data_IF_570930096237
#
_entry.id   IF_570930096237
#
_cell.length_a   1.000
_cell.length_b   1.000
_cell.length_c   1.000
_cell.angle_alpha   90.00
_cell.angle_beta   90.00
_cell.angle_gamma   90.00
#
_symmetry.space_group_name_H-M   'P 1'
#
loop_
_entity.id
_entity.type
_entity.pdbx_description
1 polymer ?
#
# COMPACT_ATOMS: atom_id res chain seq x y z
N UNK A 1 -17.22 -13.27 19.39
CA UNK A 1 -18.27 -11.66 18.60
C UNK A 1 -17.77 -12.07 17.12
N UNK A 2 -17.83 -12.59 16.33
CA UNK A 2 -17.10 -12.43 15.00
C UNK A 2 -16.63 -11.42 14.25
N UNK A 3 -15.62 -10.87 13.93
CA UNK A 3 -15.54 -9.50 13.74
C UNK A 3 -15.60 -9.57 11.95
N UNK A 4 -16.70 -10.14 11.19
CA UNK A 4 -17.00 -10.10 9.54
C UNK A 4 -17.36 -9.54 8.72
N UNK A 5 -17.37 -8.01 9.27
CA UNK A 5 -17.91 -6.30 8.66
C UNK A 5 -16.69 -5.67 8.30
N UNK A 6 -15.13 -5.93 8.37
CA UNK A 6 -14.20 -5.13 7.98
C UNK A 6 -14.69 -4.23 6.79
N UNK A 7 -15.02 -3.20 6.57
CA UNK A 7 -15.69 -2.03 5.76
C UNK A 7 -14.88 -2.34 5.09
N UNK A 8 -15.27 -3.26 3.16
CA UNK A 8 -14.86 -3.29 2.05
C UNK A 8 -14.62 -1.69 1.18
N UNK A 9 -13.44 -1.45 0.61
CA UNK A 9 -13.74 -0.38 0.08
C UNK A 9 -13.33 -0.94 -1.30
N UNK A 10 -13.45 -0.04 -2.08
CA UNK A 10 -13.17 -0.13 -3.76
C UNK A 10 -11.91 0.35 -3.74
N UNK A 11 -10.95 0.00 -4.85
CA UNK A 11 -10.14 1.02 -5.46
C UNK A 11 -10.85 2.09 -6.66
N UNK A 12 -10.41 3.42 -6.28
CA UNK A 12 -10.76 4.95 -7.08
C UNK A 12 -9.72 5.05 -7.91
N UNK A 13 -10.52 5.26 -9.17
CA UNK A 13 -9.73 5.52 -10.56
C UNK A 13 -10.34 6.88 -10.86
N UNK A 14 -9.07 7.69 -11.27
CA UNK A 14 -8.86 8.59 -12.09
C UNK A 14 -8.51 8.71 -13.26
N UNK A 15 -9.26 9.07 -14.15
CA UNK A 15 -8.37 8.88 -15.55
C UNK A 15 -8.29 10.40 -15.64
N UNK A 16 -6.87 10.56 -16.58
CA UNK A 16 -6.80 11.91 -16.53
C UNK A 16 -6.14 11.93 -18.50
N UNK A 17 -6.90 13.05 -18.62
CA UNK A 17 -6.07 12.43 -20.61
C UNK A 17 -5.42 14.15 -20.47
N UNK A 18 -4.24 14.29 -21.40
CA UNK A 18 -3.80 15.05 -21.14
C UNK A 18 -3.60 15.66 -22.96
N UNK A 19 -3.24 17.03 -23.14
CA UNK A 19 -3.78 17.58 -24.43
C UNK A 19 -2.49 16.71 -25.69
N UNK A 20 -3.48 16.99 -27.11
CA UNK A 20 -1.93 16.73 -27.90
C UNK A 20 -0.71 17.39 -27.52
N UNK A 21 0.33 16.04 -28.08
CA UNK A 21 1.58 16.67 -28.00
C UNK A 21 1.86 16.66 -28.90
N UNK A 22 3.17 17.93 -29.59
CA UNK A 22 3.47 18.72 -30.79
C UNK A 22 3.78 17.70 -31.90
N UNK A 23 4.58 16.41 -31.34
CA UNK A 23 5.18 15.23 -32.20
C UNK A 23 3.54 14.52 -32.47
N UNK A 24 2.36 14.65 -32.26
CA UNK A 24 0.92 13.98 -32.59
C UNK A 24 0.38 15.33 -33.34
N UNK A 25 0.22 16.23 -32.95
CA UNK A 25 0.02 17.46 -33.97
C UNK A 25 0.83 17.15 -35.47
N UNK A 26 1.88 17.05 -35.28
CA UNK A 26 2.97 17.14 -36.73
C UNK A 26 2.91 16.16 -37.35
N UNK A 27 2.56 14.81 -36.91
CA UNK A 27 1.84 13.42 -37.49
C UNK A 27 0.32 13.52 -37.53
N UNK A 28 0.00 14.69 -37.61
CA UNK A 28 -1.54 14.97 -38.38
C UNK A 28 -2.44 14.27 -37.18
N UNK A 29 -2.24 13.73 -36.00
CA UNK A 29 -3.29 12.90 -35.08
C UNK A 29 -4.29 14.17 -34.92
N UNK A 30 -5.83 13.28 -34.87
CA UNK A 30 -7.20 13.81 -34.50
C UNK A 30 -7.50 13.56 -32.72
N UNK A 31 -8.14 13.83 -32.14
CA UNK A 31 -8.92 13.92 -31.00
C UNK A 31 -9.59 12.58 -31.23
N UNK A 32 -9.34 11.39 -30.41
CA UNK A 32 -10.47 10.22 -30.67
C UNK A 32 -11.01 10.28 -29.65
N UNK A 33 -11.13 11.28 -28.44
CA UNK A 33 -12.03 11.09 -27.33
C UNK A 33 -12.77 12.31 -27.21
N UNK A 34 -14.19 11.87 -26.62
CA UNK A 34 -15.10 13.10 -26.00
C UNK A 34 -15.05 12.69 -24.81
N UNK A 35 -15.38 14.15 -23.95
CA UNK A 35 -15.31 14.03 -22.35
C UNK A 35 -17.31 14.78 -22.41
N UNK A 36 -18.04 13.90 -21.14
CA UNK A 36 -19.64 14.33 -20.88
C UNK A 36 -19.30 15.22 -19.77
N UNK A 37 -19.93 16.33 -20.47
CA UNK A 37 -19.84 17.46 -19.29
C UNK A 37 -20.63 17.33 -18.17
N UNK A 38 -20.05 17.37 -17.07
CA UNK A 38 -20.72 16.99 -15.63
C UNK A 38 -20.71 15.63 -15.68
N UNK A 39 -20.58 14.73 -16.04
CA UNK A 39 -20.41 13.06 -15.90
C UNK A 39 -18.87 13.03 -15.53
N UNK A 40 -18.64 11.96 -14.97
CA UNK A 40 -17.10 11.06 -15.12
C UNK A 40 -17.00 10.21 -15.87
N UNK A 41 -17.05 10.74 -17.16
CA UNK A 41 -17.48 10.11 -18.37
C UNK A 41 -16.77 9.95 -20.02
N UNK A 42 -16.23 9.18 -20.22
CA UNK A 42 -15.28 9.63 -21.07
C UNK A 42 -15.99 8.09 -22.57
N UNK A 43 -15.88 9.34 -23.91
CA UNK A 43 -16.69 8.06 -25.08
C UNK A 43 -15.46 8.15 -25.99
N UNK A 44 -14.93 6.99 -26.52
CA UNK A 44 -13.74 6.47 -27.46
C UNK A 44 -14.31 6.13 -28.32
N UNK A 45 -13.90 7.66 -29.51
CA UNK A 45 -14.60 6.67 -30.94
C UNK A 45 -16.21 7.63 -31.29
N UNK A 46 -16.63 6.30 -31.25
CA UNK A 46 -18.75 6.76 -31.67
C UNK A 46 -19.57 6.20 -31.00
N UNK A 47 -18.95 4.70 -29.82
CA UNK A 47 -19.64 3.71 -29.09
C UNK A 47 -19.27 2.93 -27.65
N UNK A 48 -18.12 3.57 -27.78
CA UNK A 48 -17.42 3.19 -26.03
C UNK A 48 -17.23 4.24 -25.01
N UNK A 49 -18.19 3.78 -24.55
CA UNK A 49 -18.23 5.10 -22.78
C UNK A 49 -17.51 4.04 -21.71
N UNK A 50 -16.69 4.70 -20.65
CA UNK A 50 -16.14 4.43 -20.03
C UNK A 50 -16.49 5.55 -18.95
N UNK A 51 -17.01 4.79 -17.50
CA UNK A 51 -17.06 5.71 -16.11
C UNK A 51 -16.23 5.34 -15.23
N UNK A 52 -15.98 6.55 -14.78
CA UNK A 52 -14.74 6.36 -13.76
C UNK A 52 -15.33 7.01 -12.55
N UNK A 53 -14.38 7.07 -11.61
CA UNK A 53 -15.07 8.07 -10.19
C UNK A 53 -14.49 9.66 -10.63
N UNK A 54 -13.48 9.95 -10.92
CA UNK A 54 -13.00 11.06 -11.64
C UNK A 54 -12.30 11.40 -12.90
N UNK A 55 -13.09 11.73 -14.06
CA UNK A 55 -12.47 12.05 -15.44
C UNK A 55 -11.85 13.49 -15.68
N UNK A 56 -10.87 13.91 -16.01
CA UNK A 56 -10.06 14.90 -15.93
C UNK A 56 -9.74 14.85 -17.85
N UNK A 57 -10.25 16.12 -18.82
CA UNK A 57 -10.05 15.85 -19.90
C UNK A 57 -8.63 17.13 -19.87
N UNK A 58 -8.28 17.32 -21.57
CA UNK A 58 -7.41 18.22 -21.45
C UNK A 58 -6.73 19.18 -20.71
N UNK A 59 -8.35 19.82 -20.64
CA UNK A 59 -7.60 21.15 -19.73
C UNK A 59 -7.85 21.35 -18.21
N UNK A 60 -7.95 20.15 -18.00
CA UNK A 60 -7.73 19.90 -16.36
C UNK A 60 -6.27 20.24 -15.63
N UNK A 61 -6.18 21.14 -15.18
CA UNK A 61 -5.00 21.38 -14.42
C UNK A 61 -4.46 20.55 -12.92
N UNK A 62 -3.27 20.76 -12.76
CA UNK A 62 -2.78 19.55 -11.63
C UNK A 62 -3.21 20.21 -10.28
N UNK A 63 -3.79 20.81 -10.00
CA UNK A 63 -4.35 21.97 -8.88
C UNK A 63 -5.62 20.97 -8.72
N UNK A 64 -6.29 20.64 -9.73
CA UNK A 64 -7.61 20.33 -9.70
C UNK A 64 -7.61 19.00 -9.49
N UNK A 65 -6.66 18.36 -10.30
CA UNK A 65 -6.15 16.45 -9.93
C UNK A 65 -5.91 16.20 -8.74
N UNK A 66 -5.06 17.08 -8.09
CA UNK A 66 -4.82 16.91 -6.38
C UNK A 66 -6.03 17.44 -5.52
N UNK A 67 -6.48 18.56 -5.52
CA UNK A 67 -7.49 18.81 -5.28
C UNK A 67 -9.07 17.68 -5.35
N UNK A 68 -9.38 17.46 -6.49
CA UNK A 68 -10.56 16.63 -6.22
C UNK A 68 -10.44 14.99 -6.15
N UNK A 69 -9.08 14.34 -6.92
CA UNK A 69 -9.06 12.99 -6.70
C UNK A 69 -8.07 12.29 -5.22
N UNK A 70 -6.90 13.35 -4.60
CA UNK A 70 -5.66 12.62 -3.90
C UNK A 70 -6.10 13.67 -2.56
N UNK A 71 -6.38 14.58 -2.56
CA UNK A 71 -6.42 15.52 -1.16
C UNK A 71 -7.56 14.67 -0.26
N UNK A 72 -8.43 14.14 -0.61
CA UNK A 72 -9.19 12.80 0.73
C UNK A 72 -8.71 12.13 0.92
N UNK A 73 -7.04 11.34 0.04
CA UNK A 73 -6.62 10.16 0.70
C UNK A 73 -5.45 10.73 2.18
N UNK A 74 -5.67 11.86 1.77
CA UNK A 74 -4.27 12.55 3.36
C UNK A 74 -5.11 12.95 4.14
N UNK A 75 -6.85 12.77 3.79
CA UNK A 75 -7.48 13.14 5.50
C UNK A 75 -7.39 11.19 6.10
N UNK A 76 -6.80 10.63 5.20
CA UNK A 76 -7.50 9.07 5.29
C UNK A 76 -5.83 9.07 6.25
N UNK A 77 -4.70 9.26 6.18
CA UNK A 77 -3.32 9.43 6.26
C UNK A 77 -2.96 9.69 7.88
N UNK A 78 -3.88 10.83 7.85
CA UNK A 78 -3.99 11.21 9.32
C UNK A 78 -4.91 11.07 10.44
N UNK A 79 -5.54 9.69 9.96
CA UNK A 79 -6.35 9.10 10.49
C UNK A 79 -5.67 7.69 11.18
N UNK A 80 -4.50 7.54 10.46
CA UNK A 80 -3.02 6.27 10.83
C UNK A 80 -3.84 5.29 9.22
N UNK A 81 -4.38 5.47 8.08
CA UNK A 81 -4.76 4.72 7.70
C UNK A 81 -3.72 4.13 6.54
N UNK A 82 -3.19 3.50 5.91
CA UNK A 82 -2.13 3.32 5.02
C UNK A 82 -3.03 4.30 3.07
N UNK A 83 -2.31 4.56 2.32
CA UNK A 83 -2.78 4.99 1.13
C UNK A 83 -1.78 5.38 0.30
N UNK A 84 -2.14 4.53 -0.82
CA UNK A 84 -1.63 4.67 -2.34
C UNK A 84 -1.66 4.95 -3.30
N UNK A 85 -1.37 6.11 -4.37
CA UNK A 85 -1.60 6.66 -5.08
C UNK A 85 -0.67 6.74 -6.41
N UNK A 86 -1.16 5.62 -7.56
CA UNK A 86 -0.23 5.15 -8.65
C UNK A 86 -0.90 5.79 -9.65
N UNK A 87 0.33 6.24 -10.65
CA UNK A 87 0.17 6.71 -12.08
C UNK A 87 -0.24 5.34 -12.82
N UNK A 88 -0.64 4.95 -14.08
CA UNK A 88 -0.91 3.71 -14.89
C UNK A 88 -1.21 4.48 -16.49
N UNK A 89 -0.38 3.93 -17.59
CA UNK A 89 -0.70 4.10 -19.02
C UNK A 89 0.39 3.91 -19.97
N UNK A 90 0.20 4.50 -21.00
CA UNK A 90 1.18 3.52 -21.90
C UNK A 90 2.33 5.21 -21.84
N UNK A 91 3.91 5.08 -22.34
CA UNK A 91 4.83 6.11 -22.23
C UNK A 91 4.00 7.46 -22.93
N UNK A 92 4.63 8.47 -22.43
CA UNK A 92 4.33 9.81 -22.80
C UNK A 92 2.84 10.01 -22.15
N UNK A 93 1.88 9.61 -21.66
CA UNK A 93 0.70 9.28 -21.60
C UNK A 93 0.62 10.80 -20.58
N UNK A 94 1.40 11.41 -19.76
CA UNK A 94 1.77 12.16 -18.64
C UNK A 94 1.62 11.04 -17.15
N UNK A 95 1.90 10.04 -16.66
CA UNK A 95 2.44 9.51 -15.59
C UNK A 95 3.12 10.20 -14.68
N UNK A 96 4.22 10.71 -15.02
CA UNK A 96 5.38 10.97 -14.34
C UNK A 96 4.65 12.33 -13.89
N UNK A 97 4.70 13.13 -15.40
CA UNK A 97 3.84 14.48 -15.45
C UNK A 97 3.01 14.91 -13.84
N UNK A 98 1.90 13.91 -13.86
CA UNK A 98 0.67 13.81 -13.39
C UNK A 98 1.73 13.47 -11.29
N UNK A 99 2.55 12.39 -11.47
CA UNK A 99 2.95 12.45 -10.13
C UNK A 99 4.61 13.76 -9.81
N UNK A 100 4.53 14.36 -10.60
CA UNK A 100 5.82 15.31 -10.57
C UNK A 100 7.22 14.36 -10.34
N UNK A 101 7.48 13.16 -10.92
CA UNK A 101 8.24 12.64 -11.12
C UNK A 101 9.77 13.38 -11.42
N UNK A 102 9.95 14.32 -11.92
CA UNK A 102 10.69 15.60 -12.27
C UNK A 102 11.00 16.52 -11.46
N UNK A 103 10.18 16.79 -10.63
CA UNK A 103 10.15 18.37 -9.89
C UNK A 103 11.67 18.36 -9.13
N UNK A 104 11.34 19.65 -9.42
CA UNK A 104 12.76 20.35 -8.63
C UNK A 104 12.58 21.45 -7.96
N UNK A 105 13.28 21.98 -6.84
CA UNK A 105 12.88 22.89 -6.02
C UNK A 105 12.58 24.19 -6.43
N UNK A 106 13.45 24.37 -8.11
CA UNK A 106 13.18 25.54 -8.92
C UNK A 106 11.65 26.08 -9.38
N UNK A 107 11.22 24.61 -9.08
CA UNK A 107 9.38 24.50 -9.52
C UNK A 107 8.45 25.09 -8.53
N UNK A 108 8.92 25.23 -7.42
CA UNK A 108 8.03 25.22 -5.95
C UNK A 108 7.08 26.16 -6.22
N UNK A 109 6.72 27.02 -7.13
CA UNK A 109 5.77 28.29 -7.33
C UNK A 109 5.13 28.02 -8.47
N UNK A 110 6.04 26.68 -9.73
CA UNK A 110 4.88 26.40 -10.90
C UNK A 110 3.40 25.96 -10.65
N UNK A 111 2.88 26.56 -11.32
CA UNK A 111 1.50 25.79 -11.60
C UNK A 111 1.08 24.26 -12.02
N UNK A 112 2.02 23.78 -12.43
CA UNK A 112 2.44 22.24 -13.39
C UNK A 112 2.62 21.26 -12.41
N UNK A 113 3.30 22.30 -11.35
CA UNK A 113 3.67 20.78 -9.77
C UNK A 113 2.83 19.92 -10.32
N UNK A 114 3.24 18.28 -9.68
CA UNK A 114 2.63 17.39 -9.67
C UNK A 114 2.00 17.26 -8.43
N UNK A 115 1.51 15.66 -8.20
CA UNK A 115 0.93 15.20 -7.21
C UNK A 115 2.11 14.76 -5.68
N UNK A 116 3.27 14.69 -6.18
CA UNK A 116 4.44 14.35 -5.20
C UNK A 116 4.27 15.75 -3.99
N UNK A 117 5.00 16.84 -4.36
CA UNK A 117 5.25 17.97 -4.50
C UNK A 117 4.03 18.50 -3.60
N UNK A 118 2.78 18.90 -4.38
CA UNK A 118 1.41 18.98 -3.11
C UNK A 118 1.25 18.30 -2.22
N UNK A 119 1.73 16.76 -2.13
CA UNK A 119 1.17 15.63 -0.99
C UNK A 119 2.19 16.32 0.05
N UNK A 120 3.53 16.38 -0.22
CA UNK A 120 4.61 17.01 0.48
C UNK A 120 4.32 18.49 1.52
N UNK A 121 3.96 19.74 0.72
CA UNK A 121 3.43 20.76 1.05
C UNK A 121 2.18 20.45 1.98
N UNK A 122 1.37 19.83 1.64
CA UNK A 122 -0.24 19.49 2.65
C UNK A 122 0.12 18.85 3.95
N UNK A 123 1.25 17.75 4.02
CA UNK A 123 1.54 17.19 5.15
C UNK A 123 2.25 17.81 5.92
N UNK A 124 2.90 18.93 5.64
CA UNK A 124 3.66 19.91 6.56
C UNK A 124 3.07 21.07 7.02
N UNK A 125 1.69 21.18 6.07
CA UNK A 125 0.58 22.32 6.48
C UNK A 125 -0.18 21.44 7.31
N UNK A 126 -0.67 20.14 7.17
CA UNK A 126 -1.22 19.40 8.02
C UNK A 126 -0.54 19.43 9.63
N UNK A 127 0.57 19.35 9.48
CA UNK A 127 1.54 19.10 10.83
C UNK A 127 1.59 20.33 11.82
N UNK A 128 1.23 21.47 10.79
CA UNK A 128 1.60 22.77 11.53
C UNK A 128 0.40 23.20 12.28
N UNK A 129 -0.74 22.38 11.62
CA UNK A 129 -2.09 22.79 11.91
C UNK A 129 -2.56 22.13 13.82
N UNK A 130 -1.71 20.88 13.68
CA UNK A 130 -1.97 19.94 14.53
C UNK A 130 -1.36 19.78 15.87
N UNK A 131 -1.89 20.72 17.10
CA UNK A 131 -0.69 21.22 18.46
C UNK A 131 -1.05 19.83 19.05
N UNK A 132 -2.06 19.08 19.03
CA UNK A 132 -2.40 18.05 19.75
C UNK A 132 -1.78 16.69 19.74
N UNK A 133 -0.82 16.43 18.28
CA UNK A 133 0.06 15.69 18.64
C UNK A 133 1.65 15.59 17.53
N UNK A 134 2.67 15.11 18.50
CA UNK A 134 3.72 14.91 17.81
C UNK A 134 3.77 14.11 15.90
N UNK A 135 4.23 14.79 15.32
CA UNK A 135 4.74 13.73 14.35
C UNK A 135 6.10 13.29 14.06
N UNK A 136 6.15 12.53 13.06
CA UNK A 136 7.31 11.70 12.74
C UNK A 136 7.29 11.41 11.50
N UNK A 137 8.23 12.04 10.95
CA UNK A 137 8.33 11.52 8.87
C UNK A 137 9.46 11.09 8.79
N UNK A 138 9.48 9.83 7.79
CA UNK A 138 10.42 9.48 7.03
C UNK A 138 10.04 9.16 5.54
N UNK A 139 11.24 9.08 4.49
CA UNK A 139 11.05 8.82 3.06
C UNK A 139 11.64 7.69 3.14
N UNK A 140 11.50 6.69 2.24
CA UNK A 140 12.13 6.24 1.21
C UNK A 140 11.89 5.96 -0.48
N UNK A 141 12.77 6.03 -1.00
CA UNK A 141 12.78 5.99 -2.61
C UNK A 141 13.18 4.68 -3.50
N UNK A 142 12.82 4.46 -4.15
CA UNK A 142 13.16 3.31 -4.73
C UNK A 142 12.66 3.24 -6.20
N UNK A 143 13.18 2.55 -7.12
CA UNK A 143 13.14 2.13 -8.39
C UNK A 143 13.13 0.70 -8.51
N UNK A 144 11.79 -0.05 -9.37
CA UNK A 144 12.05 -0.96 -9.89
C UNK A 144 12.31 -1.59 -11.65
N UNK A 145 13.83 -1.83 -11.80
CA UNK A 145 14.19 -2.27 -12.59
C UNK A 145 14.84 -3.00 -13.48
N UNK A 146 14.27 -3.85 -14.42
CA UNK A 146 14.65 -5.03 -14.92
C UNK A 146 14.28 -6.32 -13.61
N UNK A 147 13.46 -6.42 -13.30
CA UNK A 147 13.17 -7.04 -11.83
C UNK A 147 13.84 -6.63 -10.33
N UNK A 148 14.52 -5.93 -10.58
CA UNK A 148 15.61 -5.18 -9.21
C UNK A 148 15.49 -4.33 -8.38
N UNK A 149 15.19 -4.50 -7.87
CA UNK A 149 14.71 -3.15 -6.75
C UNK A 149 16.36 -2.64 -6.41
N UNK A 150 16.50 -0.81 -6.34
CA UNK A 150 17.54 -0.33 -6.21
C UNK A 150 17.03 0.89 -5.36
N UNK A 151 17.98 0.86 -4.62
CA UNK A 151 17.38 2.42 -3.63
C UNK A 151 17.87 3.86 -4.18
N UNK A 152 17.38 4.54 -4.10
CA UNK A 152 17.77 6.13 -4.96
C UNK A 152 17.98 7.25 -4.05
N UNK A 153 17.56 6.64 -2.38
CA UNK A 153 18.21 7.47 -1.40
C UNK A 153 19.65 7.14 -0.97
N UNK A 154 20.53 6.08 -1.38
CA UNK A 154 21.58 5.38 -1.31
C UNK A 154 23.13 5.94 -1.84
N UNK A 155 23.49 6.60 -1.42
CA UNK A 155 24.85 7.27 -1.75
C UNK A 155 26.02 6.12 -2.04
N UNK A 156 25.70 5.34 -1.71
CA UNK A 156 27.03 4.38 -1.38
C UNK A 156 27.40 3.31 -2.87
N UNK A 157 28.54 3.06 -2.60
CA UNK A 157 28.92 2.40 -3.76
C UNK A 157 28.54 0.59 -3.16
N UNK A 158 28.84 0.38 -1.78
CA UNK A 158 28.38 -0.57 -0.92
C UNK A 158 26.98 -0.88 -0.93
N UNK A 159 26.17 -1.19 -1.97
CA UNK A 159 24.63 -1.60 -1.92
C UNK A 159 24.50 -2.30 -1.14
N UNK A 160 23.48 -2.21 0.10
CA UNK A 160 23.05 -3.28 0.76
C UNK A 160 22.02 -4.24 -0.30
N UNK A 161 22.31 -5.44 -0.40
CA UNK A 161 20.92 -6.68 -0.85
C UNK A 161 19.60 -6.15 -0.47
N UNK A 162 19.13 -5.84 -1.30
CA UNK A 162 17.51 -5.53 -0.79
C UNK A 162 17.03 -6.95 -1.41
N UNK A 163 15.89 -7.24 0.03
CA UNK A 163 15.17 -8.44 -0.46
C UNK A 163 14.05 -7.76 0.18
N UNK A 164 12.24 -8.35 -0.68
CA UNK A 164 11.07 -8.28 0.05
C UNK A 164 10.94 -9.44 1.11
N UNK A 165 10.50 -9.09 2.29
CA UNK A 165 9.99 -9.96 3.46
C UNK A 165 8.37 -9.53 3.71
N UNK A 166 8.16 -10.61 4.16
CA UNK A 166 6.53 -10.62 4.52
C UNK A 166 6.65 -10.08 5.86
N UNK A 167 6.18 -9.41 6.78
CA UNK A 167 6.21 -9.41 8.21
C UNK A 167 4.41 -9.76 8.68
N UNK A 168 4.24 -10.55 9.21
CA UNK A 168 2.63 -10.96 9.75
C UNK A 168 1.83 -9.41 10.45
N UNK A 169 2.17 -9.10 10.54
CA UNK A 169 1.85 -7.91 11.50
C UNK A 169 2.15 -6.58 11.12
N UNK A 170 3.40 -6.46 10.10
CA UNK A 170 3.62 -4.80 9.37
C UNK A 170 3.63 -5.27 7.59
N UNK A 171 2.86 -6.32 7.19
CA UNK A 171 2.77 -6.34 6.18
C UNK A 171 3.99 -6.52 5.44
N UNK A 172 4.23 -6.29 4.02
CA UNK A 172 5.46 -6.01 2.90
C UNK A 172 6.50 -4.88 3.39
N UNK A 173 7.54 -5.53 3.83
CA UNK A 173 9.13 -4.52 3.73
C UNK A 173 10.33 -5.20 3.18
N UNK A 174 11.13 -3.69 3.02
CA UNK A 174 12.37 -4.27 2.14
C UNK A 174 13.25 -4.23 2.98
N UNK A 175 13.87 -5.25 3.62
CA UNK A 175 15.29 -5.15 4.23
C UNK A 175 16.16 -4.68 3.29
N UNK A 176 17.07 -3.61 4.12
CA UNK A 176 18.10 -2.95 3.40
C UNK A 176 17.69 -1.28 2.77
N UNK A 177 16.62 -1.62 2.68
CA UNK A 177 16.20 -0.19 2.09
C UNK A 177 16.57 1.34 2.95
N UNK A 178 16.94 2.30 2.72
CA UNK A 178 17.58 3.43 3.26
C UNK A 178 15.81 4.33 3.43
N UNK A 179 15.59 4.75 4.52
CA UNK A 179 14.82 5.43 4.99
C UNK A 179 15.38 6.31 5.78
N UNK A 180 15.42 8.28 5.35
CA UNK A 180 15.59 9.19 6.16
C UNK A 180 14.95 9.92 6.47
N UNK A 181 15.37 10.10 7.52
CA UNK A 181 13.98 11.29 8.90
C UNK A 181 13.98 12.51 8.31
N UNK A 182 12.87 12.83 8.18
CA UNK A 182 12.96 14.74 7.46
C UNK A 182 11.97 15.42 8.49
N UNK A 183 12.69 16.76 8.80
CA UNK A 183 11.79 17.58 9.39
C UNK A 183 11.13 18.81 9.03
N UNK A 184 11.47 19.37 7.72
CA UNK A 184 10.72 20.13 6.91
C UNK A 184 10.60 19.84 5.46
N UNK A 185 9.49 20.20 4.52
CA UNK A 185 9.07 20.07 3.55
C UNK A 185 10.21 19.94 2.51
N UNK A 186 11.52 21.01 2.61
CA UNK A 186 12.36 21.39 2.57
C UNK A 186 13.34 19.88 2.07
N UNK A 187 13.63 19.32 3.43
CA UNK A 187 14.53 18.60 3.39
C UNK A 187 13.54 17.06 2.66
N UNK A 188 11.89 17.04 2.59
CA UNK A 188 11.63 16.26 2.10
C UNK A 188 11.44 16.26 0.43
N UNK A 189 11.20 17.41 -0.42
CA UNK A 189 11.57 17.94 -1.33
C UNK A 189 13.40 17.36 -1.71
N UNK A 190 14.47 17.54 -1.12
CA UNK A 190 15.58 17.53 -1.27
C UNK A 190 15.66 15.80 -1.73
N UNK A 191 14.91 15.04 -1.11
CA UNK A 191 14.91 13.31 -1.26
C UNK A 191 14.29 12.87 -2.87
N UNK A 192 13.45 13.95 -2.88
CA UNK A 192 12.77 13.62 -3.84
C UNK A 192 13.68 13.97 -5.32
N UNK A 193 14.12 15.20 -5.62
CA UNK A 193 14.95 15.12 -6.02
C UNK A 193 16.60 14.47 -6.33
N UNK A 194 17.12 14.50 -5.10
CA UNK A 194 18.08 13.06 -4.83
C UNK A 194 17.97 11.66 -5.79
N UNK A 195 16.72 11.33 -5.31
CA UNK A 195 16.10 9.77 -6.34
C UNK A 195 15.79 10.13 -7.83
N UNK A 196 14.89 11.37 -8.00
CA UNK A 196 14.66 11.88 -9.71
C UNK A 196 16.30 12.16 -10.32
N UNK A 197 17.22 12.70 -9.94
CA UNK A 197 18.89 12.70 -9.96
C UNK A 197 19.38 11.23 -10.82
N UNK A 198 19.49 10.59 -9.32
CA UNK A 198 19.25 9.21 -9.00
C UNK A 198 18.95 8.34 -10.48
N UNK A 199 17.52 8.33 -10.51
CA UNK A 199 17.11 7.58 -11.43
C UNK A 199 17.47 7.92 -12.99
N UNK A 200 17.74 9.70 -13.19
CA UNK A 200 18.15 10.02 -14.55
C UNK A 200 19.16 9.81 -14.74
N UNK A 201 20.33 9.20 -14.04
CA UNK A 201 21.61 9.15 -14.05
C UNK A 201 21.98 7.69 -14.83
N UNK A 202 21.11 6.44 -14.06
CA UNK A 202 20.72 5.63 -14.93
C UNK A 202 20.43 5.46 -16.54
N UNK A 203 20.27 6.73 -16.67
CA UNK A 203 19.77 6.62 -18.31
C UNK A 203 20.74 7.48 -19.11
N UNK A 204 21.52 6.59 -19.67
CA UNK A 204 22.50 7.01 -20.88
C UNK A 204 22.11 7.84 -21.51
N UNK A 205 22.65 8.67 -22.42
CA UNK A 205 21.55 10.08 -23.23
C UNK A 205 20.97 9.37 -24.37
N UNK A 206 20.19 8.20 -24.40
CA UNK A 206 19.46 7.73 -25.75
C UNK A 206 18.35 6.84 -24.70
N UNK A 207 17.64 7.13 -23.70
CA UNK A 207 16.60 6.39 -23.48
C UNK A 207 16.11 7.66 -21.81
N UNK A 208 14.87 7.32 -22.38
CA UNK A 208 13.81 8.22 -21.11
C UNK A 208 13.72 7.48 -20.72
N UNK A 209 14.49 7.26 -18.97
CA UNK A 209 14.34 6.27 -18.21
C UNK A 209 13.02 6.28 -17.46
N UNK A 210 12.19 7.49 -16.99
CA UNK A 210 11.00 7.18 -16.68
C UNK A 210 9.82 6.52 -17.32
N UNK A 211 10.08 6.06 -18.40
CA UNK A 211 9.41 4.86 -18.83
C UNK A 211 9.39 3.46 -19.00
N UNK A 212 10.64 3.08 -17.89
CA UNK A 212 11.77 2.14 -18.28
C UNK A 212 11.68 1.22 -16.53
N UNK A 213 11.48 2.38 -15.82
CA UNK A 213 11.55 1.51 -14.37
C UNK A 213 10.22 1.85 -13.44
N UNK A 214 9.77 1.33 -12.70
CA UNK A 214 8.04 1.75 -11.53
C UNK A 214 9.38 2.22 -10.34
N UNK A 215 8.53 3.87 -10.46
CA UNK A 215 9.24 4.06 -8.77
C UNK A 215 8.42 4.41 -7.88
N UNK A 216 8.89 3.87 -6.67
CA UNK A 216 7.85 4.07 -5.43
C UNK A 216 8.59 5.08 -4.44
N UNK A 217 8.25 6.40 -4.13
CA UNK A 217 7.90 6.77 -3.19
C UNK A 217 7.52 7.05 -1.75
N UNK A 218 7.76 6.28 -1.04
CA UNK A 218 7.03 6.24 0.07
C UNK A 218 7.33 6.94 1.29
N UNK A 219 6.46 7.91 2.26
CA UNK A 219 6.00 8.73 2.99
C UNK A 219 5.35 8.24 4.35
N UNK A 220 6.74 7.26 5.37
CA UNK A 220 6.07 7.48 6.42
C UNK A 220 5.96 8.18 7.67
N UNK A 221 5.06 8.00 7.80
CA UNK A 221 3.72 8.83 9.33
C UNK A 221 3.72 8.53 10.31
N UNK A 222 4.46 8.61 11.60
CA UNK A 222 4.04 8.65 12.60
C UNK A 222 3.31 9.61 13.48
N UNK A 223 2.23 9.18 14.02
CA UNK A 223 1.26 10.41 15.12
C UNK A 223 1.77 9.59 16.40
N UNK A 224 1.83 10.55 16.99
CA UNK A 224 2.05 10.02 18.70
C UNK A 224 0.83 11.27 19.44
N UNK A 225 -0.32 10.45 19.85
CA UNK A 225 -1.06 11.64 20.59
C UNK A 225 -1.11 11.36 22.17
N UNK A 226 -1.45 12.15 23.03
CA UNK A 226 -1.69 12.44 24.53
C UNK A 226 0.18 12.23 24.87
N UNK A 227 0.26 12.76 26.05
CA UNK A 227 1.35 12.75 27.19
C UNK A 227 2.61 11.73 27.14
N UNK A 228 1.31 10.58 27.41
CA UNK A 228 1.60 9.38 27.88
C UNK A 228 2.34 8.03 26.52
N UNK A 229 2.05 8.48 25.71
CA UNK A 229 3.01 7.95 24.78
C UNK A 229 2.04 6.14 23.59
N UNK A 230 1.32 5.92 24.54
CA UNK A 230 0.06 5.20 24.61
C UNK A 230 -0.30 4.90 23.01
N UNK A 231 -1.18 5.82 22.23
CA UNK A 231 -1.91 5.78 21.08
C UNK A 231 -0.76 6.47 20.17
N UNK A 232 0.34 5.55 19.77
CA UNK A 232 1.01 5.92 18.36
C UNK A 232 0.15 5.19 17.18
N UNK A 233 -0.22 5.87 16.31
CA UNK A 233 -0.21 5.34 14.84
C UNK A 233 0.54 5.58 14.19
N UNK A 234 1.28 4.79 12.75
CA UNK A 234 2.31 4.08 11.69
C UNK A 234 1.00 3.94 10.48
N UNK A 235 1.02 5.71 9.63
CA UNK A 235 0.65 5.18 8.06
C UNK A 235 1.68 5.50 6.96
N UNK A 236 1.66 4.79 6.26
CA UNK A 236 2.46 4.94 5.16
C UNK A 236 1.49 5.77 3.75
N UNK A 237 2.01 6.49 3.08
CA UNK A 237 1.73 6.67 1.88
C UNK A 237 2.84 6.43 0.94
N UNK A 238 2.30 5.22 -0.13
CA UNK A 238 2.74 4.82 -1.43
C UNK A 238 2.48 6.07 -2.46
N UNK A 239 3.50 6.67 -3.25
CA UNK A 239 3.62 7.41 -4.27
C UNK A 239 4.40 6.66 -5.76
N UNK A 240 3.41 6.06 -6.48
CA UNK A 240 3.87 5.05 -7.53
C UNK A 240 3.94 5.66 -8.78
N UNK A 241 5.04 5.99 -9.55
CA UNK A 241 5.15 5.91 -11.15
C UNK A 241 5.57 4.55 -11.85
N UNK A 242 4.62 4.22 -12.55
CA UNK A 242 4.55 3.33 -12.99
C UNK A 242 5.44 3.46 -14.45
N UNK A 243 5.95 2.52 -15.16
CA UNK A 243 6.62 1.95 -16.04
C UNK A 243 5.53 2.24 -17.63
N UNK A 244 5.91 3.00 -18.89
CA UNK A 244 4.94 2.66 -19.99
C UNK A 244 4.00 1.15 -20.40
N UNK A 245 2.94 1.28 -19.97
CA UNK A 245 2.54 -0.34 -20.05
C UNK A 245 2.05 -0.57 -22.12
N UNK A 246 2.98 0.26 -22.78
CA UNK A 246 2.67 -0.65 -24.54
C UNK A 246 3.29 -1.51 -24.74
N UNK A 247 2.67 -1.91 -25.69
CA UNK A 247 3.43 -3.54 -26.40
C UNK A 247 4.54 -3.19 -27.44
N UNK A 248 5.75 -3.90 -27.22
CA UNK A 248 6.94 -3.81 -27.67
C UNK A 248 6.89 -3.49 -29.73
N UNK A 249 5.59 -4.24 -29.79
CA UNK A 249 5.56 -4.12 -31.36
C UNK A 249 5.25 -2.71 -31.93
N UNK A 250 5.69 -1.80 -31.28
CA UNK A 250 6.28 -0.16 -31.53
C UNK A 250 7.03 0.38 -31.05
N UNK A 251 8.57 -0.73 -30.93
CA UNK A 251 9.64 0.20 -30.49
C UNK A 251 10.42 -0.19 -31.43
N UNK A 252 10.61 -0.86 -32.18
CA UNK A 252 11.48 -1.17 -33.00
C UNK A 252 13.04 -1.71 -32.62
N UNK A 253 13.13 -2.57 -30.96
CA UNK A 253 13.74 -2.17 -30.56
C UNK A 253 14.77 -3.86 -30.40
N UNK A 254 15.98 -3.79 -30.68
CA UNK A 254 16.66 -4.85 -31.14
C UNK A 254 17.95 -5.47 -29.78
N UNK A 255 18.76 -6.45 -29.12
CA UNK A 255 19.56 -6.80 -28.84
C UNK A 255 18.98 -6.89 -27.36
N UNK A 256 19.66 -6.31 -26.18
CA UNK A 256 19.32 -6.57 -25.02
C UNK A 256 18.32 -5.30 -24.41
N UNK A 257 17.87 -4.11 -25.31
CA UNK A 257 17.05 -3.19 -25.38
C UNK A 257 15.31 -4.41 -25.53
N UNK A 258 15.43 -5.08 -26.09
CA UNK A 258 14.00 -6.45 -26.50
C UNK A 258 14.05 -7.09 -25.01
N UNK A 259 15.09 -7.51 -24.33
CA UNK A 259 15.36 -8.47 -23.02
C UNK A 259 14.87 -7.24 -21.75
N UNK A 260 15.31 -6.16 -22.18
CA UNK A 260 14.87 -5.19 -20.81
C UNK A 260 13.36 -4.82 -21.26
N UNK A 261 12.73 -4.43 -22.41
CA UNK A 261 11.41 -3.90 -22.37
C UNK A 261 10.50 -5.19 -22.30
N UNK A 262 11.06 -6.47 -22.09
CA UNK A 262 10.27 -8.00 -21.50
C UNK A 262 10.09 -7.71 -20.00
N UNK A 263 11.20 -7.39 -19.98
CA UNK A 263 11.43 -7.47 -17.93
C UNK A 263 10.24 -6.70 -17.81
N UNK A 264 10.34 -5.39 -18.15
CA UNK A 264 9.39 -4.09 -17.71
C UNK A 264 7.82 -4.68 -17.90
N UNK A 265 7.74 -4.87 -19.30
CA UNK A 265 5.94 -5.69 -19.58
C UNK A 265 5.86 -6.64 -18.44
N UNK A 266 7.00 -7.38 -17.81
CA UNK A 266 6.95 -8.58 -16.70
C UNK A 266 6.01 -8.41 -15.88
N UNK A 267 6.95 -6.90 -15.37
CA UNK A 267 6.04 -6.10 -14.12
C UNK A 267 4.75 -5.69 -14.48
N UNK A 268 4.62 -5.32 -15.12
CA UNK A 268 2.76 -5.16 -15.72
C UNK A 268 2.03 -5.99 -15.97
N UNK A 269 2.42 -7.07 -16.86
CA UNK A 269 1.96 -7.82 -17.28
C UNK A 269 1.43 -8.93 -15.65
N UNK A 270 2.12 -9.15 -14.72
CA UNK A 270 2.01 -9.72 -13.32
C UNK A 270 0.50 -8.43 -12.99
N UNK A 271 1.06 -7.38 -13.29
CA UNK A 271 -0.04 -6.05 -12.42
C UNK A 271 -1.21 -6.77 -12.77
N UNK A 272 -1.38 -6.86 -14.22
CA UNK A 272 -2.74 -7.42 -15.09
C UNK A 272 -3.26 -8.46 -14.56
N UNK A 273 -2.95 -9.59 -14.10
CA UNK A 273 -2.97 -10.42 -13.40
C UNK A 273 -3.54 -10.14 -12.32
N UNK A 274 -2.56 -9.51 -11.94
CA UNK A 274 -3.22 -9.46 -9.93
C UNK A 274 -4.75 -8.81 -10.14
N UNK A 275 -4.88 -7.99 -11.15
CA UNK A 275 -6.01 -6.72 -10.92
C UNK A 275 -7.50 -7.56 -11.15
N UNK A 276 -6.81 -8.52 -12.60
CA UNK A 276 -7.99 -10.17 -13.00
C UNK A 276 -8.65 -10.74 -12.17
N UNK A 277 -7.37 -11.06 -11.21
CA UNK A 277 -7.79 -11.77 -10.15
C UNK A 277 -8.70 -11.28 -9.19
N UNK A 278 -8.53 -10.06 -8.65
CA UNK A 278 -9.52 -9.17 -7.85
C UNK A 278 -10.16 -8.75 -8.09
N UNK A 279 -10.64 -8.18 -9.34
CA UNK A 279 -12.12 -7.63 -10.16
C UNK A 279 -12.78 -8.89 -10.61
N UNK A 280 -12.78 -10.12 -10.83
CA UNK A 280 -13.69 -11.16 -10.68
C UNK A 280 -14.29 -11.55 -10.20
N UNK A 281 -15.51 -11.18 -9.91
CA UNK A 281 -16.23 -11.33 -8.79
C UNK A 281 -16.54 -12.87 -8.81
N UNK A 282 -16.26 -13.60 -9.48
CA UNK A 282 -16.70 -15.25 -9.60
C UNK A 282 -15.52 -16.08 -9.30
N UNK A 283 -14.24 -15.57 -8.98
CA UNK A 283 -13.21 -16.00 -8.35
C UNK A 283 -12.53 -15.26 -7.00
N UNK A 284 -13.76 -15.26 -6.17
CA UNK A 284 -13.73 -14.48 -4.72
C UNK A 284 -12.42 -15.32 -3.73
N UNK A 285 -12.06 -16.44 -4.29
CA UNK A 285 -11.19 -17.47 -3.56
C UNK A 285 -10.03 -17.76 -4.28
N UNK A 286 -10.16 -17.09 -5.24
CA UNK A 286 -8.68 -17.77 -6.29
C UNK A 286 -7.57 -16.69 -6.15
N UNK A 287 -6.54 -17.93 -6.30
CA UNK A 287 -4.99 -17.40 -6.09
C UNK A 287 -4.95 -15.87 -6.66
N UNK A 288 -4.30 -15.03 -5.89
CA UNK A 288 -3.43 -13.86 -6.79
C UNK A 288 -2.95 -14.02 -6.56
N UNK A 289 -1.56 -13.51 -7.78
CA UNK A 289 -0.44 -13.89 -8.24
C UNK A 289 0.69 -12.99 -7.85
N UNK A 290 0.55 -12.27 -6.55
CA UNK A 290 1.27 -11.24 -6.12
C UNK A 290 2.75 -11.74 -6.19
N UNK A 291 3.18 -12.74 -6.54
CA UNK A 291 5.00 -13.17 -6.26
C UNK A 291 5.06 -13.59 -7.95
N UNK A 292 4.56 -13.06 -8.98
CA UNK A 292 5.06 -13.33 -10.09
C UNK A 292 5.86 -12.28 -10.45
N UNK A 293 5.87 -10.78 -9.83
CA UNK A 293 7.15 -9.56 -10.24
C UNK A 293 6.81 -9.05 -8.29
N UNK A 294 8.18 -8.29 -8.51
CA UNK A 294 8.88 -7.73 -7.24
C UNK A 294 7.81 -6.53 -7.57
N UNK A 295 7.35 -6.03 -8.61
CA UNK A 295 6.13 -4.75 -8.44
C UNK A 295 4.50 -5.06 -7.68
N UNK A 296 4.61 -6.60 -7.77
CA UNK A 296 3.15 -7.03 -6.98
C UNK A 296 3.10 -7.18 -6.02
N UNK A 297 4.22 -7.21 -5.55
CA UNK A 297 4.90 -7.89 -3.89
C UNK A 297 4.42 -6.66 -3.53
N UNK A 298 5.09 -5.64 -3.88
CA UNK A 298 5.14 -3.85 -2.90
C UNK A 298 3.89 -3.69 -2.96
N UNK A 299 3.19 -3.86 -3.89
CA UNK A 299 1.74 -3.41 -4.10
C UNK A 299 0.29 -4.56 -3.63
N UNK A 300 0.70 -5.63 -3.23
CA UNK A 300 0.02 -6.44 -2.45
C UNK A 300 -0.72 -5.63 -1.27
N UNK A 301 -0.52 -4.66 -0.69
CA UNK A 301 -1.12 -3.91 0.46
C UNK A 301 -1.72 -3.18 -0.44
N UNK A 302 -1.83 -2.39 -1.45
CA UNK A 302 -2.38 -1.38 -2.45
C UNK A 302 -4.00 -2.04 -3.05
N UNK A 303 -3.22 -3.43 -3.30
CA UNK A 303 -4.20 -4.53 -4.40
C UNK A 303 -5.21 -5.23 -3.83
N UNK A 304 -6.05 -5.02 -3.06
CA UNK A 304 -7.00 -6.49 -2.48
C UNK A 304 -6.51 -5.98 -0.73
N UNK A 305 -5.96 -5.51 -0.27
CA UNK A 305 -5.21 -5.85 1.28
C UNK A 305 -5.36 -4.18 2.03
N UNK A 306 -4.96 -4.08 3.18
CA UNK A 306 -4.56 -2.88 3.50
C UNK A 306 -4.12 -1.33 2.82
N UNK A 307 -4.78 -0.48 2.43
CA UNK A 307 -4.82 -0.01 1.94
C UNK A 307 -5.91 1.17 1.07
N UNK A 308 -5.97 2.69 1.26
CA UNK A 308 -6.68 3.61 -0.11
C UNK A 308 -6.04 3.66 -0.47
N UNK A 309 -6.39 3.47 -2.07
CA UNK A 309 -5.81 3.47 -3.00
C UNK A 309 -6.58 4.02 -4.20
N UNK A 310 -6.19 4.78 -5.11
CA UNK A 310 -6.07 5.99 -5.84
C UNK A 310 -5.29 5.32 -7.06
N UNK A 311 -5.94 4.94 -8.33
CA UNK A 311 -5.36 4.94 -9.43
C UNK A 311 -5.69 5.94 -10.30
N UNK A 312 -4.60 6.48 -10.90
CA UNK A 312 -4.20 7.98 -11.99
C UNK A 312 -4.52 6.90 -13.42
N UNK A 313 -4.94 6.60 -14.24
CA UNK A 313 -4.90 6.33 -15.26
C UNK A 313 -4.59 7.21 -16.55
N UNK A 314 -3.58 7.42 -16.95
CA UNK A 314 -3.26 8.86 -17.68
C UNK A 314 -3.28 8.12 -19.13
N UNK A 315 -3.74 8.83 -20.13
CA UNK A 315 -4.26 8.32 -21.70
C UNK A 315 -3.84 9.14 -22.53
N UNK A 316 -3.44 9.03 -23.80
CA UNK A 316 -3.16 10.34 -24.46
C UNK A 316 -4.45 9.99 -25.66
N UNK A 317 -5.06 11.32 -26.04
CA UNK A 317 -5.86 11.51 -26.63
C UNK A 317 -6.15 11.49 -28.26
N UNK A 318 -4.98 11.36 -28.64
CA UNK A 318 -4.64 10.87 -30.39
C UNK A 318 -5.07 9.34 -30.72
N UNK A 319 -5.77 9.39 -32.17
CA UNK A 319 -6.14 8.26 -32.26
C UNK A 319 -4.91 7.26 -33.11
N UNK A 320 -3.86 7.80 -33.12
CA UNK A 320 -2.52 7.03 -33.35
C UNK A 320 -2.40 6.28 -32.00
N UNK A 321 -2.79 6.40 -31.04
CA UNK A 321 -2.85 5.90 -29.92
C UNK A 321 -3.77 5.18 -28.97
N UNK A 322 -4.86 5.27 -30.26
CA UNK A 322 -6.59 4.18 -29.88
C UNK A 322 -6.45 3.22 -28.95
N UNK A 323 -5.76 2.31 -29.77
CA UNK A 323 -5.22 0.64 -29.13
C UNK A 323 -5.13 0.70 -27.57
N UNK A 324 -3.86 1.58 -27.52
CA UNK A 324 -3.39 1.28 -26.06
C UNK A 324 -3.91 2.49 -25.23
N UNK A 325 -4.77 3.61 -25.51
CA UNK A 325 -5.86 4.05 -24.69
C UNK A 325 -7.09 3.35 -24.42
N UNK A 326 -7.44 2.35 -24.96
CA UNK A 326 -8.60 1.57 -24.43
C UNK A 326 -7.91 0.18 -24.02
N UNK A 327 -6.46 -0.11 -24.05
CA UNK A 327 -6.14 -1.09 -22.81
C UNK A 327 -6.17 -0.60 -21.54
N UNK A 328 -5.34 0.86 -21.89
CA UNK A 328 -5.75 1.67 -20.02
C UNK A 328 -7.10 1.46 -19.56
N UNK A 329 -7.85 2.22 -20.69
CA UNK A 329 -9.94 2.10 -20.00
C UNK A 329 -10.03 0.71 -19.62
N UNK A 330 -9.86 -0.04 -19.79
CA UNK A 330 -10.39 -1.50 -19.72
C UNK A 330 -9.63 -1.72 -18.55
N UNK A 331 -8.21 -1.56 -18.30
CA UNK A 331 -7.65 -2.12 -17.49
C UNK A 331 -8.33 -1.02 -16.22
N UNK A 332 -8.29 0.09 -15.83
CA UNK A 332 -8.74 0.91 -15.06
C UNK A 332 -10.14 0.26 -14.54
N UNK A 333 -10.75 0.00 -15.54
CA UNK A 333 -12.32 -0.73 -15.18
C UNK A 333 -12.28 -1.50 -14.42
N UNK A 334 -11.17 -2.26 -14.29
CA UNK A 334 -11.22 -3.77 -13.62
C UNK A 334 -10.56 -3.65 -12.47
N UNK A 335 -9.39 -2.71 -11.98
CA UNK A 335 -8.83 -1.83 -11.08
C UNK A 335 -10.11 -1.36 -9.70
N UNK A 336 -11.19 -0.59 -10.76
CA UNK A 336 -12.20 -0.08 -9.72
C UNK A 336 -12.81 -1.29 -9.01
N UNK A 337 -12.80 -2.37 -9.61
CA UNK A 337 -13.51 -3.87 -8.67
C UNK A 337 -12.89 -4.50 -7.93
N UNK A 338 -11.54 -3.99 -7.58
CA UNK A 338 -11.16 -4.43 -6.66
C UNK A 338 -11.46 -3.89 -5.30
N UNK A 339 -11.45 -4.61 -4.46
CA UNK A 339 -11.88 -4.82 -3.18
C UNK A 339 -10.94 -5.13 -1.76
N UNK A 340 -10.52 -2.89 -1.06
CA UNK A 340 -9.73 -3.34 -0.25
C UNK A 340 -10.18 -3.42 1.00
N UNK A 341 -9.43 -3.38 1.91
CA UNK A 341 -10.07 -3.45 3.81
C UNK A 341 -9.08 -2.55 4.31
N UNK A 342 -8.53 -1.21 4.46
CA UNK A 342 -7.85 -0.56 5.35
C UNK A 342 -8.29 -0.76 6.85
N UNK A 343 -7.59 -0.76 7.31
CA UNK A 343 -7.66 -0.35 9.06
C UNK A 343 -6.72 0.38 9.72
N UNK A 344 -6.98 0.91 10.43
CA UNK A 344 -6.09 1.56 11.17
C UNK A 344 -4.83 1.17 11.82
N UNK A 345 -3.66 1.57 11.43
CA UNK A 345 -2.53 1.47 12.13
C UNK A 345 -1.76 1.72 13.16
N UNK A 346 -2.10 0.78 14.17
CA UNK A 346 -1.94 1.26 16.00
C UNK A 346 -0.09 0.67 15.62
N UNK A 347 0.67 1.01 16.41
CA UNK A 347 2.27 0.59 16.36
C UNK A 347 2.47 -0.44 17.45
N UNK A 348 2.39 -1.43 17.05
CA UNK A 348 2.40 -2.88 17.62
C UNK A 348 3.54 -2.37 19.13
N UNK A 349 4.53 -1.47 18.85
CA UNK A 349 5.20 -1.10 20.15
C UNK A 349 4.54 -0.52 21.20
N UNK A 350 3.58 0.38 20.86
CA UNK A 350 2.76 1.19 21.58
C UNK A 350 2.01 0.60 22.40
N UNK A 351 1.37 -0.10 21.57
CA UNK A 351 0.22 -1.47 21.94
C UNK A 351 0.97 -2.45 22.68
N UNK A 352 2.21 -3.03 22.57
CA UNK A 352 2.57 -3.88 23.79
C UNK A 352 3.12 -3.15 24.83
N UNK A 353 3.72 -1.89 24.60
CA UNK A 353 4.26 -1.05 25.64
C UNK A 353 2.83 -0.74 26.68
N UNK A 354 1.88 -0.40 26.34
CA UNK A 354 0.22 -0.39 26.79
C UNK A 354 -0.19 -1.79 27.73
N UNK A 355 0.39 -2.78 26.87
CA UNK A 355 -0.37 -4.17 27.86
C UNK A 355 0.78 -4.17 28.65
N UNK A 356 1.85 -4.21 28.45
CA UNK A 356 3.06 -4.45 29.76
C UNK A 356 2.51 -3.28 31.06
N UNK A 357 2.73 -2.22 30.87
CA UNK A 357 2.35 -1.10 31.74
C UNK A 357 0.98 -1.71 32.68
N UNK A 358 -0.10 -2.08 31.93
CA UNK A 358 -1.76 -2.67 32.03
C UNK A 358 -1.01 -4.16 33.33
N UNK A 359 -0.44 -4.81 32.84
CA UNK A 359 0.35 -5.91 33.77
C UNK A 359 1.40 -5.55 34.78
N UNK A 360 1.97 -4.45 34.62
CA UNK A 360 3.04 -4.12 35.61
C UNK A 360 1.79 -3.80 36.77
N UNK A 361 0.75 -2.62 36.34
CA UNK A 361 -0.08 -1.94 37.13
C UNK A 361 -0.88 -3.26 37.93
N UNK A 362 -1.56 -4.07 36.93
CA UNK A 362 -2.38 -5.13 38.32
C UNK A 362 -1.26 -5.97 38.78
N UNK A 363 0.21 -5.71 38.56
CA UNK A 363 0.87 -6.44 39.72
C UNK A 363 1.17 -6.18 40.81
N UNK A 364 1.47 -4.66 40.85
CA UNK A 364 1.77 -3.79 41.52
C UNK A 364 0.58 -3.86 42.54
N UNK A 365 -0.60 -3.94 42.03
CA UNK A 365 -1.89 -3.85 43.36
C UNK A 365 -2.12 -4.74 43.46
N UNK A 366 -1.83 -6.26 42.92
CA UNK A 366 -1.57 -7.31 43.60
C UNK A 366 -0.74 -7.54 44.85
N UNK A 367 0.46 -6.88 44.65
CA UNK A 367 1.72 -6.77 45.21
C UNK A 367 1.56 -6.60 46.52
N UNK A 368 0.72 -4.95 46.08
CA UNK A 368 0.19 -4.33 48.14
C UNK A 368 -1.04 -4.72 48.33
N UNK A 369 -1.43 -5.71 47.93
CA UNK A 369 -2.87 -6.48 48.66
C UNK A 369 -2.12 -7.88 49.58
N UNK A 370 -1.12 -8.23 48.80
CA UNK A 370 0.00 -9.13 49.70
C UNK A 370 1.06 -9.24 50.36
N UNK A 371 1.03 -8.20 50.22
CA UNK A 371 2.26 -7.45 51.43
C UNK A 371 1.71 -6.64 52.75
N UNK A 372 0.43 -6.93 52.63
CA UNK A 372 -0.46 -6.34 54.02
C UNK A 372 -0.35 -5.01 54.69
N UNK A 373 -0.20 -4.07 52.97
CA UNK A 373 -0.60 -2.90 53.41
C UNK A 373 -1.86 -2.00 53.81
N UNK A 374 -2.41 -2.05 54.90
CA UNK A 374 -3.49 -1.37 55.44
C UNK A 374 -2.96 -0.13 55.07
N UNK A 375 -3.81 0.75 54.13
CA UNK A 375 -3.83 2.37 54.12
C UNK A 375 -4.88 2.82 54.62
N UNK A 376 -5.15 4.05 55.36
CA UNK A 376 -6.13 4.64 56.20
C UNK A 376 -6.86 5.83 55.58
N UNK A 377 -8.19 4.51 54.92
CA UNK A 377 -9.56 5.56 54.47
C UNK A 377 -10.55 4.61 54.65
N UNK A 378 -11.95 4.70 55.43
CA UNK A 378 -12.95 4.19 55.76
C UNK A 378 -13.20 3.36 57.24
N UNK A 379 -13.09 4.42 57.75
CA UNK A 379 -13.47 4.36 59.23
C UNK A 379 -14.94 4.19 59.43
N UNK A 380 -15.61 3.22 59.41
CA UNK A 380 -16.90 2.37 59.55
C UNK A 380 -17.18 0.85 60.12
N UNK A 381 -18.00 0.45 60.75
CA UNK A 381 -18.08 -0.73 61.00
C UNK A 381 -18.88 -1.51 60.40
N UNK A 382 -19.20 -0.90 58.92
CA UNK A 382 -20.01 -1.76 58.07
C UNK A 382 -19.16 -2.21 56.89
N UNK A 383 -17.42 -1.77 56.72
CA UNK A 383 -16.98 -1.84 55.91
C UNK A 383 -15.96 -3.06 55.92
N UNK A 384 -15.87 -3.68 57.04
CA UNK A 384 -15.09 -4.94 57.47
C UNK A 384 -15.96 -6.00 56.75
N UNK A 385 -17.21 -6.58 56.64
CA UNK A 385 -17.94 -7.26 56.59
C UNK A 385 -17.88 -7.52 54.40
N UNK A 386 -17.52 -6.12 53.92
CA UNK A 386 -18.24 -6.00 52.65
C UNK A 386 -16.51 -6.16 52.17
N UNK A 387 -15.42 -6.14 52.69
CA UNK A 387 -14.24 -6.21 52.67
C UNK A 387 -13.47 -8.01 52.29
N UNK A 388 -14.31 -8.25 53.92
CA UNK A 388 -14.06 -9.87 53.62
C UNK A 388 -14.70 -11.02 52.14
N UNK A 389 -16.10 -10.56 52.22
CA UNK A 389 -16.69 -11.27 50.98
C UNK A 389 -16.17 -10.84 50.06
N UNK A 390 -15.55 -9.62 49.46
CA UNK A 390 -14.73 -9.42 48.29
C UNK A 390 -13.45 -9.52 48.08
N UNK A 391 -13.20 -10.12 49.50
CA UNK A 391 -11.78 -11.25 49.14
C UNK A 391 -11.72 -12.72 49.27
N UNK A 392 -13.20 -13.07 49.49
CA UNK A 392 -13.71 -14.22 49.08
C UNK A 392 -13.83 -14.69 47.47
N UNK A 393 -14.64 -13.38 47.25
CA UNK A 393 -15.07 -13.19 45.67
C UNK A 393 -14.03 -13.47 44.92
N UNK A 394 -12.73 -12.58 45.38
CA UNK A 394 -11.25 -12.54 44.45
C UNK A 394 -10.68 -14.04 44.97
N UNK A 395 -10.59 -14.55 45.66
CA UNK A 395 -9.77 -15.82 46.24
C UNK A 395 -10.87 -16.70 45.07
N UNK A 396 -12.17 -16.94 45.16
CA UNK A 396 -12.64 -17.95 44.20
C UNK A 396 -12.30 -17.99 43.07
N UNK A 397 -12.48 -16.35 42.61
CA UNK A 397 -12.65 -16.16 41.29
C UNK A 397 -11.05 -16.31 40.90
N UNK A 398 -9.80 -16.20 41.19
CA UNK A 398 -8.68 -16.69 41.09
C UNK A 398 -8.29 -18.56 40.73
N UNK A 399 -9.14 -19.26 42.06
CA UNK A 399 -9.70 -20.59 41.56
C UNK A 399 -10.36 -21.05 40.53
N UNK A 400 -11.06 -20.63 39.93
CA UNK A 400 -11.89 -20.87 39.09
C UNK A 400 -10.61 -20.03 37.23
N UNK A 401 -9.97 -18.92 37.56
CA UNK A 401 -8.99 -18.53 36.30
C UNK A 401 -7.87 -19.35 36.52
N UNK A 402 -7.60 -19.77 37.74
CA UNK A 402 -6.35 -21.04 37.33
C UNK A 402 -6.93 -21.97 36.66
N UNK A 403 -8.51 -22.87 37.21
CA UNK A 403 -9.19 -23.97 36.67
C UNK A 403 -9.02 -23.83 34.79
N UNK A 404 -9.87 -22.43 34.45
CA UNK A 404 -9.86 -22.27 33.37
C UNK A 404 -8.79 -22.23 31.97
N UNK A 405 -7.51 -21.79 33.08
CA UNK A 405 -5.99 -21.39 32.38
C UNK A 405 -5.49 -23.26 32.44
N UNK A 406 -5.55 -23.86 33.14
CA UNK A 406 -5.50 -25.52 32.89
C UNK A 406 -6.53 -25.97 31.74
N UNK A 407 -7.32 -25.61 31.51
CA UNK A 407 -8.56 -26.34 30.34
C UNK A 407 -8.12 -26.02 29.36
N UNK A 408 -7.75 -24.81 29.14
CA UNK A 408 -7.60 -23.71 27.89
C UNK A 408 -6.23 -24.25 27.61
N UNK A 409 -5.12 -24.46 28.51
CA UNK A 409 -3.64 -25.51 27.99
C UNK A 409 -4.04 -26.87 27.69
N UNK A 410 -5.06 -27.46 28.69
CA UNK A 410 -4.99 -29.02 28.19
C UNK A 410 -6.13 -28.87 26.91
N UNK A 411 -6.93 -28.31 26.38
CA UNK A 411 -7.43 -27.86 25.05
C UNK A 411 -6.58 -27.50 23.71
N UNK A 412 -5.70 -26.72 24.05
CA UNK A 412 -4.60 -26.22 23.10
C UNK A 412 -3.68 -27.58 23.03
N UNK A 413 -3.11 -28.44 23.96
CA UNK A 413 -2.59 -29.54 24.09
C UNK A 413 -3.90 -30.55 22.97
N UNK A 414 -4.67 -30.26 23.25
CA UNK A 414 -5.44 -31.64 22.19
C UNK A 414 -6.02 -30.95 20.83
N UNK A 415 -6.09 -29.93 20.81
CA UNK A 415 -5.99 -29.12 19.27
C UNK A 415 -4.21 -29.32 18.67
N UNK A 416 -3.17 -28.79 19.25
CA UNK A 416 -2.22 -29.22 18.31
C UNK A 416 -1.93 -31.02 18.41
N UNK A 417 -2.34 -31.90 18.83
CA UNK A 417 -2.15 -33.31 18.78
C UNK A 417 -3.25 -33.50 17.34
N UNK A 418 -4.43 -33.05 17.81
CA UNK A 418 -5.13 -33.09 16.20
C UNK A 418 -4.59 -32.96 15.15
N UNK A 419 -3.61 -31.14 14.84
CA UNK A 419 -3.03 -30.58 14.04
C UNK A 419 -2.02 -31.93 13.47
N UNK A 420 -1.40 -32.49 14.52
CA UNK A 420 -0.03 -33.56 13.96
C UNK A 420 -0.96 -34.77 13.36
N UNK A 421 -1.99 -34.77 13.80
CA UNK A 421 -3.08 -36.37 13.47
C UNK A 421 -3.57 -35.79 11.82
N UNK A 422 -3.96 -34.87 11.43
CA UNK A 422 -4.18 -34.15 10.47
C UNK A 422 -3.07 -33.94 9.46
N UNK A 423 -1.95 -33.58 9.76
CA UNK A 423 -0.72 -33.84 9.00
C UNK A 423 -0.36 -34.95 8.52
N UNK A 424 0.13 -36.14 9.49
CA UNK A 424 0.02 -37.50 9.31
C UNK A 424 -0.82 -38.22 7.93
N UNK A 425 -2.28 -37.63 8.27
CA UNK A 425 -3.23 -38.05 7.36
C UNK A 425 -3.65 -37.97 6.25
N UNK A 426 -2.87 -36.47 5.99
CA UNK A 426 -2.68 -36.08 4.51
C UNK A 426 -1.96 -36.87 3.85
N UNK A 427 -0.14 -36.59 4.16
CA UNK A 427 0.88 -37.14 4.45
C UNK A 427 0.74 -38.72 3.65
N UNK A 428 -0.31 -39.43 4.34
CA UNK A 428 -0.83 -41.10 4.47
C UNK A 428 -1.65 -40.89 2.98
N UNK A 429 -2.60 -39.93 2.63
CA UNK A 429 -3.77 -40.08 1.30
C UNK A 429 -2.88 -39.56 0.36
N UNK A 430 -1.82 -38.61 0.10
CA UNK A 430 -0.77 -38.09 -0.74
C UNK A 430 0.02 -39.39 -1.12
N UNK A 431 0.69 -40.36 -0.61
CA UNK A 431 1.54 -41.61 -0.70
C UNK A 431 0.40 -42.26 -1.42
N UNK A 432 -1.09 -42.75 -0.84
CA UNK A 432 -2.18 -43.27 -1.45
C UNK A 432 -2.62 -43.15 -3.13
N UNK A 433 -2.29 -41.68 -2.97
CA UNK A 433 -2.72 -41.13 -4.22
C UNK A 433 -1.50 -41.52 -5.47
N UNK A 434 -0.55 -41.25 -5.22
CA UNK A 434 0.46 -41.37 -5.93
C UNK A 434 0.55 -43.05 -6.52
N UNK A 435 0.48 -43.75 -5.35
CA UNK A 435 0.54 -45.36 -5.76
C UNK A 435 -0.68 -45.52 -6.35
N UNK A 436 -1.82 -44.57 -6.58
CA UNK A 436 -3.14 -45.35 -7.35
C UNK A 436 -2.87 -44.91 -8.80
N UNK A 437 -2.42 -43.01 -8.90
CA UNK A 437 -1.26 -42.89 -10.17
C UNK A 437 -0.39 -44.07 -11.28
N UNK A 438 0.20 -44.74 -9.82
CA UNK A 438 1.17 -45.37 -11.08
C UNK A 438 0.91 -46.55 -11.25
N UNK A 439 -0.18 -47.38 -10.48
CA UNK A 439 -1.09 -48.43 -10.56
C UNK A 439 -1.84 -47.98 -12.24
N UNK A 440 -2.59 -46.85 -12.17
CA UNK A 440 -3.44 -46.31 -13.28
C UNK A 440 -2.68 -46.67 -14.66
N UNK A 441 -1.33 -46.00 -14.31
CA UNK A 441 -0.27 -46.08 -15.48
C UNK A 441 0.11 -47.02 -15.66
N UNK A 442 0.07 -48.12 -14.86
CA UNK A 442 0.35 -49.52 -15.67
C UNK A 442 -0.59 -50.43 -15.75
N UNK A 443 -1.69 -50.29 -15.79
CA UNK A 443 -3.17 -50.69 -16.38
C UNK A 443 -3.63 -50.26 -17.78
N UNK A 444 -2.76 -48.87 -18.71
CA UNK A 444 -2.88 -48.34 -19.44
C UNK A 444 -1.34 -48.62 -20.52
#
# INVERSE_FOLDING_TARGET
>A
MTNEDAKVIPVRVALRCRPLVPKEINEGCQCCLTFVPGEPQVIVGTEKAFTYDYVFDPTAEQEEVFNTAVSSLLNGLFKGYHATVLAYGQTGSGKTFSMGGTYTSAQENDPSVGVIPRVIQRIFKERESRTDCEFSLAVSYLEIYNEDILDLLCASKDKPSLSIREDPKEGIKIVGLTEKQVFSAYEMVGCLELGNSARTVGSTAMNAASSRSHAIFTITLEQRRGTDKVDSVVSKLHLVDLAGSERQKKTKAEGDRLKEGISINRGLLSLGNVISALGDESKKNAFVPYRDSKLTRLLQDSLGGNSHTLMIACISPADSNMEETINTLRYADRARKIKNKPVVNVDPRAAEMSRLKQQVQELQVMLLHARGGVAPVLSGPESAENVTKLLERIRSLQDENNKLSRELSEAAGQTAFMFEKIIMTEQANEKLQSKLEQLRHHAA
#
